data_IF_196974422380
#
_entry.id   IF_196974422380
#
_cell.length_a   1.000
_cell.length_b   1.000
_cell.length_c   1.000
_cell.angle_alpha   90.00
_cell.angle_beta   90.00
_cell.angle_gamma   90.00
#
_symmetry.space_group_name_H-M   'P 1'
#
loop_
_entity.id
_entity.type
_entity.pdbx_description
1 polymer ?
#
# COMPACT_ATOMS: atom_id res chain seq x y z
N UNK A 1 18.04 21.70 20.86
CA UNK A 1 19.56 21.37 19.71
C UNK A 1 18.49 21.46 18.61
N UNK A 2 19.23 21.83 17.40
CA UNK A 2 18.83 22.65 15.95
C UNK A 2 19.03 20.74 15.34
N UNK A 3 17.73 20.41 15.34
CA UNK A 3 17.51 19.28 14.34
C UNK A 3 17.62 19.42 12.50
N UNK A 4 19.20 19.32 11.99
CA UNK A 4 19.74 20.01 10.97
C UNK A 4 18.86 19.11 9.97
N UNK A 5 18.43 18.00 9.92
CA UNK A 5 17.97 16.90 9.69
C UNK A 5 16.72 17.23 8.97
N UNK A 6 16.02 17.68 9.91
CA UNK A 6 14.16 17.82 9.64
C UNK A 6 14.77 19.22 9.16
N UNK A 7 15.60 20.47 9.27
CA UNK A 7 15.39 21.64 8.96
C UNK A 7 15.82 21.99 7.35
N UNK A 8 16.73 20.83 6.72
CA UNK A 8 17.03 20.70 5.46
C UNK A 8 15.45 19.84 4.87
N UNK A 9 15.27 19.00 5.35
CA UNK A 9 14.04 18.12 5.06
C UNK A 9 12.59 18.76 4.62
N UNK A 10 12.41 19.99 5.63
CA UNK A 10 11.35 20.80 5.64
C UNK A 10 11.20 21.64 4.68
N UNK A 11 12.91 22.36 4.60
CA UNK A 11 12.68 23.27 3.34
C UNK A 11 12.59 22.70 1.81
N UNK A 12 12.74 21.15 1.84
CA UNK A 12 12.67 20.27 0.67
C UNK A 12 11.18 20.30 0.35
N UNK A 13 10.37 19.69 1.13
CA UNK A 13 8.92 19.46 0.80
C UNK A 13 7.56 20.53 1.04
N UNK A 14 8.41 21.45 1.54
CA UNK A 14 7.23 22.54 2.02
C UNK A 14 7.92 23.79 1.44
N UNK A 15 7.17 25.05 0.51
CA UNK A 15 7.96 26.40 0.14
C UNK A 15 7.26 27.32 1.35
N UNK A 16 6.53 27.17 2.15
CA UNK A 16 6.20 28.01 3.53
C UNK A 16 5.94 27.74 4.60
N UNK A 17 6.29 28.29 5.50
CA UNK A 17 5.75 27.83 7.46
C UNK A 17 4.43 27.39 7.33
N UNK A 18 3.64 27.95 6.28
CA UNK A 18 2.24 27.90 7.11
C UNK A 18 1.70 26.22 6.19
N UNK A 19 2.46 26.26 4.93
CA UNK A 19 2.03 24.72 4.37
C UNK A 19 2.58 23.85 5.78
N UNK A 20 3.40 23.60 5.71
CA UNK A 20 4.31 22.66 6.78
C UNK A 20 3.28 22.58 8.12
N UNK A 21 3.35 24.22 8.78
CA UNK A 21 2.09 23.67 9.77
C UNK A 21 0.57 23.33 9.32
N UNK A 22 0.19 23.62 8.40
CA UNK A 22 -1.16 22.93 8.14
C UNK A 22 -0.69 21.51 7.73
N UNK A 23 0.10 21.01 6.98
CA UNK A 23 0.15 19.95 7.30
C UNK A 23 0.62 18.79 8.17
N UNK A 24 1.17 19.03 9.50
CA UNK A 24 1.60 18.61 10.60
C UNK A 24 0.24 19.22 11.51
N UNK A 25 -0.85 19.65 11.31
CA UNK A 25 -1.70 20.19 11.74
C UNK A 25 -1.47 20.80 13.27
N UNK A 26 -0.25 22.13 13.19
CA UNK A 26 -0.15 22.86 14.11
C UNK A 26 0.18 24.02 13.99
N UNK A 27 -0.18 25.02 14.70
CA UNK A 27 0.18 26.44 14.69
C UNK A 27 1.65 26.75 14.19
N UNK A 28 1.92 27.74 13.18
CA UNK A 28 3.06 28.73 12.29
C UNK A 28 3.68 28.56 13.39
N UNK A 29 3.71 29.17 15.15
CA UNK A 29 5.07 29.86 15.60
C UNK A 29 5.20 28.13 16.13
N UNK A 30 4.92 27.21 16.43
CA UNK A 30 5.13 25.67 16.57
C UNK A 30 6.59 25.34 15.87
N UNK A 31 6.01 25.32 13.97
CA UNK A 31 6.79 25.11 13.27
C UNK A 31 8.05 25.92 13.46
N UNK A 32 8.49 27.25 13.36
CA UNK A 32 9.14 28.32 13.61
C UNK A 32 9.91 28.35 14.78
N UNK A 33 9.51 27.57 16.15
CA UNK A 33 10.55 27.00 17.16
C UNK A 33 10.85 25.81 17.00
N UNK A 34 10.69 24.98 16.28
CA UNK A 34 11.04 24.19 15.38
C UNK A 34 12.22 24.16 14.79
N UNK A 35 12.25 25.13 13.89
CA UNK A 35 13.16 25.17 12.70
C UNK A 35 14.66 26.33 13.13
N UNK A 36 14.39 27.03 14.62
CA UNK A 36 15.12 27.97 15.05
C UNK A 36 15.55 27.29 15.77
N UNK A 37 15.20 26.07 16.39
CA UNK A 37 15.80 24.80 17.62
C UNK A 37 15.46 25.08 18.74
N UNK A 38 14.22 26.45 18.80
CA UNK A 38 13.64 26.92 20.89
C UNK A 38 13.47 25.93 21.20
N UNK A 39 13.08 24.96 20.75
CA UNK A 39 11.91 23.39 21.14
C UNK A 39 12.60 22.11 20.17
N UNK A 40 12.67 21.23 21.04
CA UNK A 40 12.92 19.93 20.41
C UNK A 40 11.59 19.67 19.13
N UNK A 41 11.65 18.85 18.16
CA UNK A 41 10.70 18.85 17.29
C UNK A 41 9.89 17.50 17.75
N UNK A 42 8.82 17.70 17.61
CA UNK A 42 7.81 16.38 17.95
C UNK A 42 8.23 15.39 17.22
N UNK A 43 8.60 13.97 17.37
CA UNK A 43 9.18 12.83 17.42
C UNK A 43 7.92 12.44 15.91
N UNK A 44 6.58 12.51 16.55
CA UNK A 44 5.76 12.65 15.14
C UNK A 44 6.01 13.12 13.83
N UNK A 45 6.35 14.37 14.05
CA UNK A 45 6.38 15.50 12.41
C UNK A 45 7.80 14.69 12.02
N UNK A 46 8.77 13.94 12.60
CA UNK A 46 9.87 13.96 11.84
C UNK A 46 9.40 12.59 10.92
N UNK A 47 8.76 11.54 11.73
CA UNK A 47 8.16 10.81 11.09
C UNK A 47 7.04 10.84 10.01
N UNK A 48 6.34 12.26 10.27
CA UNK A 48 5.45 12.56 8.92
C UNK A 48 5.71 13.08 8.01
N UNK A 49 7.11 13.61 8.21
CA UNK A 49 8.14 14.47 7.06
C UNK A 49 8.98 13.18 6.43
N UNK A 50 9.37 12.54 6.83
CA UNK A 50 9.62 10.98 6.35
C UNK A 50 8.61 10.38 5.41
N UNK A 51 8.04 10.21 5.73
CA UNK A 51 6.69 9.65 4.84
C UNK A 51 6.36 10.42 3.54
N UNK A 52 6.19 11.81 4.30
CA UNK A 52 6.21 12.82 2.78
C UNK A 52 7.26 12.96 1.94
N UNK A 53 8.58 12.42 2.97
CA UNK A 53 9.83 13.22 1.87
C UNK A 53 10.48 11.73 1.05
N UNK A 54 9.60 10.63 1.59
CA UNK A 54 9.87 9.56 0.47
C UNK A 54 8.53 8.93 -0.66
N UNK A 55 7.48 9.15 -0.13
CA UNK A 55 6.35 9.03 -1.15
C UNK A 55 6.18 7.50 -0.77
N UNK A 56 6.01 7.46 0.22
CA UNK A 56 5.42 5.63 1.33
C UNK A 56 4.57 5.50 0.87
N UNK A 57 4.79 4.15 -0.10
CA UNK A 57 3.70 2.79 0.06
C UNK A 57 2.75 2.68 1.65
N UNK A 58 1.42 2.35 1.72
CA UNK A 58 0.91 1.79 2.46
C UNK A 58 1.94 0.57 3.71
N UNK A 59 1.34 0.70 4.88
CA UNK A 59 2.51 0.24 4.93
C UNK A 59 1.71 -1.30 5.51
N UNK A 60 1.62 -2.11 4.60
CA UNK A 60 0.93 -3.25 3.94
C UNK A 60 1.80 -4.08 3.12
N UNK A 61 1.55 -5.77 3.87
CA UNK A 61 2.65 -6.60 3.93
C UNK A 61 1.96 -6.48 1.69
N UNK A 62 1.45 -6.44 1.18
CA UNK A 62 1.42 -6.08 -0.31
C UNK A 62 2.23 -5.06 -0.98
N UNK A 63 2.68 -4.26 -0.09
CA UNK A 63 3.85 -3.36 -0.91
C UNK A 63 5.53 -3.68 -0.15
N UNK A 64 5.21 -4.86 0.20
CA UNK A 64 6.70 -5.32 0.90
C UNK A 64 7.73 -5.13 -0.03
N UNK A 65 8.77 -5.06 -0.07
CA UNK A 65 10.16 -4.93 -1.17
C UNK A 65 9.59 -3.79 -2.18
N UNK A 66 8.55 -3.22 -2.71
CA UNK A 66 8.63 -1.90 -3.00
C UNK A 66 8.70 -1.08 -2.78
N UNK A 67 9.72 0.14 -4.01
CA UNK A 67 10.26 1.24 -3.67
C UNK A 67 10.26 2.44 -4.79
N UNK A 68 9.65 3.42 -4.10
CA UNK A 68 9.50 4.97 -5.08
C UNK A 68 10.76 5.16 -5.43
N UNK A 69 11.49 5.83 -6.51
CA UNK A 69 12.31 6.46 -7.05
C UNK A 69 11.95 7.69 -7.44
N UNK A 70 11.61 8.70 -6.17
CA UNK A 70 11.15 10.05 -5.85
C UNK A 70 11.79 11.23 -7.48
N UNK A 71 13.06 11.06 -7.75
CA UNK A 71 14.43 11.86 -8.72
C UNK A 71 13.88 11.42 -10.02
N UNK A 72 13.09 9.87 -10.34
CA UNK A 72 12.85 9.50 -11.61
C UNK A 72 11.06 9.41 -11.71
N UNK A 73 10.83 9.33 -10.50
CA UNK A 73 9.63 9.28 -10.38
C UNK A 73 8.81 7.87 -11.06
N UNK A 74 9.79 6.57 -10.61
CA UNK A 74 9.28 5.38 -10.84
C UNK A 74 9.26 4.54 -9.93
N UNK A 75 8.38 3.27 -9.71
CA UNK A 75 8.34 2.23 -9.68
C UNK A 75 9.16 1.26 -9.32
N UNK A 76 10.26 0.71 -8.21
CA UNK A 76 10.81 -0.61 -8.11
C UNK A 76 10.03 -1.53 -7.52
N UNK A 77 10.42 -2.94 -7.81
CA UNK A 77 9.92 -4.09 -7.91
C UNK A 77 10.53 -4.68 -6.78
N UNK A 78 10.51 -5.97 -5.77
CA UNK A 78 11.31 -6.77 -5.00
C UNK A 78 11.90 -7.44 -6.08
N UNK A 79 11.79 -7.76 -7.25
CA UNK A 79 12.62 -8.09 -8.31
C UNK A 79 13.73 -7.36 -8.83
N UNK A 80 13.65 -5.63 -8.32
CA UNK A 80 14.47 -5.18 -9.30
C UNK A 80 14.12 -4.37 -10.38
N UNK A 81 12.27 -4.65 -10.84
CA UNK A 81 12.16 -4.06 -12.10
C UNK A 81 12.11 -3.14 -11.89
N UNK A 82 11.62 -2.16 -13.37
CA UNK A 82 11.56 -0.81 -13.02
C UNK A 82 10.38 -0.45 -13.61
N UNK A 83 9.60 0.28 -12.84
CA UNK A 83 7.95 1.03 -13.80
C UNK A 83 8.16 2.10 -13.90
N UNK A 84 7.79 3.05 -15.21
CA UNK A 84 7.31 4.17 -14.90
C UNK A 84 5.80 4.34 -15.23
N UNK A 85 5.38 5.82 -14.80
CA UNK A 85 4.14 5.74 -14.96
C UNK A 85 3.48 5.38 -16.25
N UNK A 86 3.97 5.68 -17.56
CA UNK A 86 4.09 5.66 -19.24
C UNK A 86 3.70 3.90 -19.43
N UNK A 87 4.39 3.34 -18.47
CA UNK A 87 4.43 1.95 -18.76
C UNK A 87 3.13 1.27 -18.06
N UNK A 88 3.05 1.70 -16.86
CA UNK A 88 1.78 1.46 -15.80
C UNK A 88 0.46 2.05 -16.33
N UNK A 89 0.45 3.13 -17.80
CA UNK A 89 -0.65 3.05 -18.98
C UNK A 89 -0.73 2.20 -19.56
N UNK A 90 0.79 1.93 -20.39
CA UNK A 90 0.34 1.04 -21.19
C UNK A 90 0.11 -0.98 -20.94
N UNK A 91 0.24 -1.07 -19.57
CA UNK A 91 -0.05 -2.28 -18.93
C UNK A 91 -1.27 -3.06 -19.00
N UNK A 92 -2.27 -1.54 -19.14
CA UNK A 92 -3.90 -1.68 -19.47
C UNK A 92 -3.79 -2.36 -20.90
N UNK A 93 -3.63 -1.65 -21.76
CA UNK A 93 -3.44 -2.26 -22.94
C UNK A 93 -3.04 -3.61 -23.49
N UNK A 94 -1.81 -3.80 -22.51
CA UNK A 94 -0.92 -4.80 -22.84
C UNK A 94 -1.83 -6.33 -21.91
N UNK A 95 -2.38 -5.73 -21.14
CA UNK A 95 -3.15 -6.81 -20.75
C UNK A 95 -4.66 -7.08 -21.20
N UNK A 96 -5.35 -5.96 -21.94
CA UNK A 96 -6.51 -6.76 -22.94
C UNK A 96 -5.94 -7.37 -24.47
N UNK A 97 -4.65 -6.86 -25.07
CA UNK A 97 -4.14 -7.84 -26.13
C UNK A 97 -4.28 -9.13 -26.01
N UNK A 98 -3.26 -9.07 -24.48
CA UNK A 98 -3.02 -10.62 -23.91
C UNK A 98 -3.84 -11.67 -23.87
N UNK A 99 -5.25 -10.87 -23.92
CA UNK A 99 -6.76 -11.70 -23.56
C UNK A 99 -7.36 -11.61 -24.92
N UNK A 100 -7.32 -10.93 -25.66
CA UNK A 100 -7.83 -10.90 -27.26
C UNK A 100 -6.84 -12.03 -27.85
N UNK A 101 -5.74 -12.02 -27.52
CA UNK A 101 -4.72 -13.13 -28.48
C UNK A 101 -5.04 -14.62 -27.90
N UNK A 102 -5.23 -14.69 -26.65
CA UNK A 102 -5.39 -16.00 -25.71
C UNK A 102 -6.84 -16.38 -26.15
N UNK A 103 -7.89 -15.26 -27.01
CA UNK A 103 -9.11 -15.84 -27.13
C UNK A 103 -9.49 -16.22 -28.18
N UNK A 104 -8.76 -15.57 -29.07
CA UNK A 104 -8.37 -16.19 -30.28
C UNK A 104 -7.58 -17.43 -30.70
N UNK A 105 -6.88 -17.94 -30.12
CA UNK A 105 -5.75 -19.11 -30.29
C UNK A 105 -5.89 -20.13 -29.39
N UNK A 106 -7.26 -19.88 -28.96
CA UNK A 106 -7.66 -21.03 -27.60
C UNK A 106 -6.73 -21.82 -26.67
N UNK A 107 -5.65 -20.95 -26.46
CA UNK A 107 -4.77 -21.38 -25.94
C UNK A 107 -5.13 -21.92 -24.26
N UNK A 108 -5.15 -23.06 -24.06
CA UNK A 108 -6.07 -23.86 -23.29
C UNK A 108 -6.47 -23.04 -21.89
N UNK A 109 -7.65 -22.45 -21.87
CA UNK A 109 -8.53 -22.04 -20.40
C UNK A 109 -7.45 -22.00 -19.28
N UNK A 110 -6.59 -20.86 -18.99
CA UNK A 110 -6.58 -20.62 -17.39
C UNK A 110 -7.84 -19.73 -17.63
N UNK A 111 -8.52 -20.70 -16.04
CA UNK A 111 -9.89 -19.76 -15.34
C UNK A 111 -9.42 -18.12 -14.80
N UNK A 112 -10.41 -16.85 -15.38
CA UNK A 112 -10.19 -16.08 -14.90
C UNK A 112 -10.10 -16.14 -13.59
N UNK A 113 -9.12 -15.77 -12.70
CA UNK A 113 -9.11 -15.67 -11.86
C UNK A 113 -9.95 -14.38 -11.21
N UNK A 114 -10.88 -14.18 -10.92
CA UNK A 114 -11.79 -13.30 -10.23
C UNK A 114 -10.87 -12.62 -9.39
N UNK A 115 -10.75 -10.58 -10.05
CA UNK A 115 -9.56 -10.33 -9.50
C UNK A 115 -8.60 -11.04 -8.04
N UNK A 116 -7.95 -11.27 -8.62
CA UNK A 116 -6.56 -11.34 -7.61
C UNK A 116 -6.71 -11.24 -6.17
N UNK A 117 -7.79 -11.66 -5.35
CA UNK A 117 -8.32 -10.58 -4.48
C UNK A 117 -7.23 -10.02 -3.63
N UNK A 118 -7.23 -8.49 -3.48
CA UNK A 118 -6.14 -8.25 -2.79
C UNK A 118 -6.79 -8.01 -2.06
N UNK A 119 -5.79 -9.32 -0.69
CA UNK A 119 -6.22 -9.71 0.49
C UNK A 119 -6.74 -7.91 1.67
N UNK A 120 -7.59 -8.40 2.07
CA UNK A 120 -7.97 -7.07 2.75
C UNK A 120 -6.98 -6.39 3.62
N UNK A 121 -6.77 -5.46 3.74
CA UNK A 121 -5.31 -5.16 4.83
C UNK A 121 -5.56 -5.47 6.19
N UNK A 122 -7.06 -5.23 6.62
CA UNK A 122 -7.45 -5.34 7.97
C UNK A 122 -9.05 -6.22 8.09
N UNK A 123 -8.96 -7.05 9.39
CA UNK A 123 -10.08 -8.39 9.99
C UNK A 123 -9.96 -7.84 11.04
N UNK A 124 -11.65 -6.99 11.34
CA UNK A 124 -12.04 -6.69 12.74
C UNK A 124 -11.25 -5.86 13.32
N UNK A 125 -10.89 -5.12 12.88
CA UNK A 125 -10.04 -3.86 13.35
C UNK A 125 -8.37 -4.31 13.53
N UNK A 126 -7.96 -5.22 13.06
CA UNK A 126 -6.64 -5.54 13.21
C UNK A 126 -6.01 -5.63 11.88
N UNK A 127 -4.50 -5.68 11.55
CA UNK A 127 -3.80 -5.78 10.23
C UNK A 127 -3.40 -7.29 10.61
N UNK A 128 -3.52 -7.83 9.54
CA UNK A 128 -2.94 -8.94 9.17
C UNK A 128 -1.35 -9.00 8.76
N UNK A 129 -0.97 -9.75 9.56
CA UNK A 129 0.21 -10.28 9.06
C UNK A 129 1.35 -10.88 8.59
N UNK A 130 0.30 -11.80 7.15
CA UNK A 130 0.48 -12.35 6.12
C UNK A 130 -0.81 -12.55 5.14
N UNK A 131 -0.44 -12.21 4.38
CA UNK A 131 -1.51 -12.33 2.60
C UNK A 131 -2.26 -13.81 2.65
N UNK A 132 -3.13 -14.53 3.54
CA UNK A 132 -4.36 -15.44 3.32
C UNK A 132 -3.92 -15.93 1.28
N UNK A 133 -3.23 -16.52 1.57
CA UNK A 133 -3.42 -17.00 -0.10
C UNK A 133 -4.83 -17.73 -0.73
N UNK A 134 -5.18 -17.23 -1.47
CA UNK A 134 -7.01 -17.34 -1.90
C UNK A 134 -6.65 -18.64 -2.56
N UNK A 135 -5.91 -19.40 -3.01
CA UNK A 135 -6.25 -21.25 -3.28
C UNK A 135 -6.72 -21.38 -1.76
N UNK A 136 -7.58 -21.49 -1.27
CA UNK A 136 -8.31 -22.49 -0.48
C UNK A 136 -8.17 -23.80 -1.32
N UNK A 137 -7.35 -24.57 -0.86
CA UNK A 137 -7.64 -25.94 -1.80
C UNK A 137 -9.21 -26.74 -1.99
N UNK A 138 -9.19 -27.20 -2.61
CA UNK A 138 -10.71 -27.56 -3.33
C UNK A 138 -11.35 -28.42 -1.71
N UNK A 139 -10.34 -29.04 -1.29
CA UNK A 139 -10.46 -29.72 -0.18
C UNK A 139 -10.79 -28.60 1.34
N UNK A 140 -10.02 -27.89 1.36
CA UNK A 140 -10.65 -26.76 2.08
C UNK A 140 -11.95 -26.46 2.03
N UNK A 141 -12.44 -26.18 0.81
CA UNK A 141 -13.65 -25.23 0.66
C UNK A 141 -15.24 -26.82 0.67
N UNK A 142 -14.43 -27.67 0.44
CA UNK A 142 -15.36 -28.28 0.83
C UNK A 142 -16.01 -28.88 2.21
N UNK A 143 -14.48 -28.97 2.67
CA UNK A 143 -14.66 -29.34 4.12
C UNK A 143 -15.27 -27.82 5.11
N UNK A 144 -15.41 -26.82 4.57
CA UNK A 144 -16.01 -25.71 5.31
C UNK A 144 -17.68 -26.15 4.93
N UNK A 145 -18.07 -26.20 3.51
CA UNK A 145 -19.56 -26.18 3.36
C UNK A 145 -19.72 -27.80 4.38
N UNK A 146 -19.77 -28.43 4.61
CA UNK A 146 -20.06 -29.78 4.99
C UNK A 146 -20.12 -29.16 6.48
N UNK A 147 -19.10 -28.44 6.91
CA UNK A 147 -19.25 -28.01 8.44
C UNK A 147 -20.92 -26.83 8.92
N UNK A 148 -20.74 -25.92 7.56
CA UNK A 148 -22.09 -25.34 7.45
C UNK A 148 -23.26 -25.92 7.78
N UNK A 149 -22.82 -26.86 7.25
CA UNK A 149 -24.40 -28.20 6.81
C UNK A 149 -24.95 -28.45 8.28
N UNK A 150 -23.78 -29.08 8.91
CA UNK A 150 -23.83 -29.34 9.83
C UNK A 150 -24.12 -28.66 11.18
N UNK A 151 -23.77 -27.50 11.49
CA UNK A 151 -23.90 -26.16 11.92
C UNK A 151 -25.53 -26.21 11.84
N UNK A 152 -25.83 -25.76 10.25
CA UNK A 152 -27.38 -25.67 9.77
C UNK A 152 -28.30 -27.06 10.84
N UNK A 153 -28.00 -28.08 10.12
CA UNK A 153 -28.69 -29.01 11.15
C UNK A 153 -28.99 -29.27 12.03
N UNK A 154 -27.74 -28.75 13.27
CA UNK A 154 -27.69 -28.66 14.25
C UNK A 154 -28.69 -27.19 15.13
N UNK A 155 -28.68 -26.55 14.12
CA UNK A 155 -29.16 -25.50 14.77
C UNK A 155 -31.06 -25.37 14.30
N UNK A 156 -31.48 -26.19 13.11
CA UNK A 156 -32.77 -26.63 13.05
C UNK A 156 -33.41 -27.70 13.81
N UNK A 157 -32.49 -28.69 14.71
CA UNK A 157 -32.49 -29.57 15.75
C UNK A 157 -33.38 -29.10 16.84
N UNK A 158 -32.80 -28.01 16.93
CA UNK A 158 -33.23 -27.32 18.31
C UNK A 158 -35.07 -25.93 18.32
#
# INVERSE_FOLDING_TARGET
MLHLPFVRMFWRQFESISEGAAWFNVKDITVKRWLTGQINVNPMAEKLLIIRARGYFPDDTRWQGFRVCERRCIIITPENRVFSPKELDGWVLRNDEYHALKRLYELDYIPVRSNVVTPLPFRGGRRINAPLHETISKEKKKAYREYQEKVAKRRNAT
#
